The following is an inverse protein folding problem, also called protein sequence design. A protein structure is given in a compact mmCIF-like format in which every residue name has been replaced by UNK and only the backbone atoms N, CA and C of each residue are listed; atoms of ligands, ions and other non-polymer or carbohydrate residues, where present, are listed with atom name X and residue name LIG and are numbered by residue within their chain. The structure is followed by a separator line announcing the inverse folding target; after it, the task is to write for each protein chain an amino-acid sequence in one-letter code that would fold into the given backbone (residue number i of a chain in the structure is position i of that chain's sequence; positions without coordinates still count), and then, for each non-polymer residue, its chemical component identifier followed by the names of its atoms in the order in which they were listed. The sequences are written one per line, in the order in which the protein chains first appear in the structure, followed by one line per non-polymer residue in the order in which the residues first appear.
data_IF_232357023100
#
_entry.id   IF_232357023100
#
_cell.length_a   1.000
_cell.length_b   1.000
_cell.length_c   1.000
_cell.angle_alpha   90.00
_cell.angle_beta   90.00
_cell.angle_gamma   90.00
#
_symmetry.space_group_name_H-M   'P 1'
#
loop_
_entity.id
_entity.type
_entity.pdbx_description
1 polymer ?
#
# COMPACT_ATOMS: atom_id res chain seq x y z
N UNK A 1 -40.59 -47.85 -1.32
CA UNK A 1 -40.56 -46.20 -1.00
C UNK A 1 -41.26 -45.85 -2.18
N UNK A 2 -42.60 -45.14 -2.02
CA UNK A 2 -43.50 -44.63 -3.50
C UNK A 2 -42.22 -43.66 -4.08
N UNK A 3 -42.46 -43.64 -5.13
CA UNK A 3 -41.91 -42.32 -6.45
C UNK A 3 -42.26 -41.05 -5.95
N UNK A 4 -42.91 -40.78 -5.46
CA UNK A 4 -44.11 -39.50 -4.88
C UNK A 4 -43.32 -38.92 -3.41
N UNK A 5 -42.82 -40.16 -2.75
CA UNK A 5 -41.27 -40.04 -1.49
C UNK A 5 -40.68 -39.19 -1.95
N UNK A 6 -40.42 -39.83 -3.35
CA UNK A 6 -38.56 -39.29 -3.57
C UNK A 6 -38.83 -37.89 -4.31
N UNK A 7 -39.97 -38.00 -4.58
CA UNK A 7 -40.25 -36.26 -5.51
C UNK A 7 -40.18 -34.82 -4.57
N UNK A 8 -40.83 -35.83 -3.40
CA UNK A 8 -41.29 -34.65 -2.04
C UNK A 8 -39.91 -34.64 -1.93
N UNK A 9 -39.06 -34.98 -1.08
CA UNK A 9 -37.67 -35.05 -0.81
C UNK A 9 -36.51 -34.15 -1.63
N UNK A 10 -36.31 -34.61 -3.39
CA UNK A 10 -36.13 -33.58 -3.98
C UNK A 10 -36.16 -32.50 -4.23
N UNK A 11 -37.54 -32.06 -3.86
CA UNK A 11 -37.92 -30.38 -3.65
C UNK A 11 -37.69 -29.79 -2.71
N UNK A 12 -37.66 -30.57 -1.45
CA UNK A 12 -37.48 -30.08 -0.58
C UNK A 12 -35.57 -30.08 -0.82
N UNK A 13 -34.76 -31.06 -0.84
CA UNK A 13 -33.69 -30.21 -0.92
C UNK A 13 -33.20 -29.31 -2.16
N UNK A 14 -33.89 -29.20 -2.98
CA UNK A 14 -34.11 -28.13 -4.22
C UNK A 14 -34.02 -26.89 -3.63
N UNK A 15 -34.92 -26.70 -2.38
CA UNK A 15 -35.41 -25.61 -2.16
C UNK A 15 -34.59 -25.24 -1.08
N UNK A 16 -34.10 -26.00 -0.45
CA UNK A 16 -33.06 -25.66 0.59
C UNK A 16 -31.45 -25.21 -0.06
N UNK A 17 -31.48 -25.93 -1.39
CA UNK A 17 -30.12 -25.49 -2.05
C UNK A 17 -30.24 -24.32 -2.27
N UNK A 18 -31.54 -23.95 -2.89
CA UNK A 18 -31.78 -21.82 -3.30
C UNK A 18 -31.78 -21.57 -2.42
N UNK A 19 -32.14 -21.86 -0.92
CA UNK A 19 -31.68 -21.01 0.34
C UNK A 19 -30.25 -20.85 0.67
N UNK A 20 -29.64 -21.84 0.62
CA UNK A 20 -28.12 -21.97 0.71
C UNK A 20 -27.50 -21.42 -0.01
N UNK A 21 -27.78 -21.34 -1.57
CA UNK A 21 -26.69 -19.97 -1.97
C UNK A 21 -27.35 -18.95 -2.25
N UNK A 22 -28.66 -17.91 -1.89
CA UNK A 22 -29.07 -17.23 -1.76
C UNK A 22 -27.75 -16.70 -0.23
N UNK A 23 -28.12 -17.59 0.93
CA UNK A 23 -27.04 -17.51 2.22
C UNK A 23 -25.89 -17.15 1.99
N UNK A 24 -25.60 -18.08 1.18
CA UNK A 24 -23.38 -18.19 0.62
C UNK A 24 -23.65 -17.00 -0.24
N UNK A 25 -24.29 -16.06 -1.10
CA UNK A 25 -24.00 -14.43 -1.73
C UNK A 25 -23.96 -13.72 -0.69
N UNK A 26 -24.66 -13.89 0.10
CA UNK A 26 -25.35 -12.72 1.41
C UNK A 26 -24.02 -12.53 2.54
N UNK A 27 -23.74 -13.90 3.04
CA UNK A 27 -22.03 -13.98 3.76
C UNK A 27 -21.31 -13.23 2.71
N UNK A 28 -21.19 -13.78 1.46
CA UNK A 28 -19.60 -13.45 0.83
C UNK A 28 -20.29 -12.53 0.54
N UNK A 29 -21.05 -11.51 0.12
CA UNK A 29 -21.06 -9.67 0.14
C UNK A 29 -20.91 -8.89 1.67
N UNK A 30 -21.19 -9.75 2.74
CA UNK A 30 -21.00 -9.42 4.09
C UNK A 30 -19.17 -9.75 4.25
N UNK A 31 -18.67 -10.30 4.06
CA UNK A 31 -16.84 -10.89 3.80
C UNK A 31 -16.23 -9.63 3.68
N UNK A 32 -16.72 -8.88 2.32
CA UNK A 32 -16.64 -8.55 1.47
C UNK A 32 -16.23 -6.82 2.22
N UNK A 33 -17.61 -6.50 1.83
CA UNK A 33 -17.86 -5.20 2.79
C UNK A 33 -16.77 -5.15 4.07
N UNK A 34 -17.22 -6.02 4.86
CA UNK A 34 -16.41 -6.17 6.41
C UNK A 34 -14.47 -5.82 5.80
N UNK A 35 -14.23 -6.76 4.94
CA UNK A 35 -12.78 -6.52 4.73
C UNK A 35 -12.34 -5.34 4.27
N UNK A 36 -13.48 -4.61 3.36
CA UNK A 36 -12.91 -3.13 2.95
C UNK A 36 -13.29 -1.99 4.13
N UNK A 37 -13.70 -2.18 5.19
CA UNK A 37 -13.68 -1.68 6.57
C UNK A 37 -12.66 -1.90 6.90
N UNK A 38 -12.01 -3.18 7.36
CA UNK A 38 -11.10 -3.49 8.04
C UNK A 38 -9.78 -2.67 7.40
N UNK A 39 -9.84 -3.04 6.24
CA UNK A 39 -8.93 -2.53 4.83
C UNK A 39 -8.60 -1.12 5.30
N UNK A 40 -9.68 -0.26 5.56
CA UNK A 40 -9.79 1.29 5.11
C UNK A 40 -9.60 1.54 6.98
N UNK A 41 -9.78 1.07 7.95
CA UNK A 41 -9.10 1.72 9.08
C UNK A 41 -7.89 1.62 9.72
N UNK A 42 -7.38 -0.25 9.18
CA UNK A 42 -6.02 -0.44 9.14
C UNK A 42 -5.15 0.90 8.01
N UNK A 43 -5.82 1.25 7.46
CA UNK A 43 -5.20 2.40 6.24
C UNK A 43 -4.69 3.53 7.27
N UNK A 44 -6.34 4.66 7.37
CA UNK A 44 -6.40 5.32 8.77
C UNK A 44 -5.30 5.06 9.64
N UNK A 45 -5.40 4.32 10.37
CA UNK A 45 -4.41 4.04 11.79
C UNK A 45 -2.89 4.36 11.49
N UNK A 46 -2.84 3.68 10.08
CA UNK A 46 -1.02 4.21 9.55
C UNK A 46 -0.86 5.49 8.96
N UNK A 47 -2.04 6.26 8.48
CA UNK A 47 -1.95 7.31 7.87
C UNK A 47 -0.71 7.89 7.89
N UNK A 48 -0.27 8.74 9.19
CA UNK A 48 0.73 9.18 9.68
C UNK A 48 1.71 8.57 10.03
N UNK A 49 1.96 7.06 9.75
CA UNK A 49 3.06 6.47 9.84
C UNK A 49 4.60 6.70 8.26
N UNK A 50 5.55 6.56 8.63
CA UNK A 50 6.59 6.29 7.71
C UNK A 50 7.48 5.00 8.47
N UNK A 51 8.10 4.54 7.35
CA UNK A 51 8.91 2.79 7.55
C UNK A 51 10.46 3.48 6.84
N UNK A 52 11.27 3.64 8.02
CA UNK A 52 12.66 3.67 7.81
C UNK A 52 12.98 2.46 7.25
N UNK A 53 13.88 2.35 6.12
CA UNK A 53 14.77 1.28 5.80
C UNK A 53 16.65 1.43 5.80
N UNK A 54 17.00 0.81 6.32
CA UNK A 54 18.90 0.88 6.63
C UNK A 54 19.42 1.31 7.30
N UNK A 55 18.28 2.02 8.37
CA UNK A 55 18.95 2.01 9.93
C UNK A 55 19.81 1.19 10.01
N UNK A 56 21.13 1.22 10.60
CA UNK A 56 21.95 0.05 10.99
C UNK A 56 21.45 0.07 12.57
N UNK A 57 21.43 -1.20 12.85
CA UNK A 57 21.36 -1.51 14.62
C UNK A 57 21.96 -0.84 15.50
N UNK A 58 21.23 -0.08 16.81
CA UNK A 58 21.98 0.10 17.64
C UNK A 58 23.07 1.57 17.47
N UNK A 59 22.38 1.89 16.63
CA UNK A 59 22.91 4.13 16.05
C UNK A 59 22.49 4.80 16.65
N UNK A 60 20.41 4.00 17.44
CA UNK A 60 19.43 5.00 17.92
C UNK A 60 20.16 5.95 19.11
N UNK A 61 20.77 4.83 19.75
CA UNK A 61 21.28 4.93 21.24
C UNK A 61 19.84 4.79 22.15
N UNK A 62 20.36 5.70 23.69
CA UNK A 62 18.85 5.53 24.40
C UNK A 62 17.63 6.64 23.83
N UNK A 63 18.03 7.60 23.49
CA UNK A 63 16.96 8.75 23.01
C UNK A 63 16.90 8.54 21.71
N UNK A 64 16.27 7.24 21.04
CA UNK A 64 15.89 7.22 19.62
C UNK A 64 14.89 8.17 18.81
N UNK A 65 14.20 8.79 19.71
CA UNK A 65 12.61 9.30 19.18
C UNK A 65 13.70 11.01 18.61
N UNK A 66 14.15 11.53 19.26
CA UNK A 66 15.06 12.78 19.04
C UNK A 66 16.70 12.49 18.37
N UNK A 67 17.28 11.36 18.57
CA UNK A 67 17.62 11.15 17.09
C UNK A 67 16.94 10.90 15.95
N UNK A 68 15.93 10.35 15.64
CA UNK A 68 14.96 10.20 14.44
C UNK A 68 15.02 11.07 14.19
N UNK A 69 14.69 12.16 14.81
CA UNK A 69 13.90 13.32 14.33
C UNK A 69 14.96 14.32 13.75
N UNK A 70 16.05 14.40 14.43
CA UNK A 70 17.60 15.12 14.06
C UNK A 70 17.87 14.41 12.78
N UNK A 71 17.97 13.05 12.41
CA UNK A 71 18.42 12.41 11.40
C UNK A 71 17.51 12.85 10.25
N UNK A 72 16.06 12.88 10.56
CA UNK A 72 15.50 13.62 9.63
C UNK A 72 15.16 14.68 9.07
N UNK A 73 15.84 15.77 9.74
CA UNK A 73 15.96 16.92 9.73
C UNK A 73 17.41 17.32 8.65
N UNK A 74 18.44 16.81 9.01
CA UNK A 74 19.47 16.87 8.49
C UNK A 74 19.64 15.95 7.35
N UNK A 75 18.89 14.98 7.12
CA UNK A 75 18.83 14.15 5.90
C UNK A 75 18.08 14.93 4.42
N UNK A 76 16.97 15.36 5.05
CA UNK A 76 15.59 15.68 4.18
C UNK A 76 16.12 17.70 4.06
N UNK A 77 16.91 17.99 5.03
CA UNK A 77 17.18 19.71 5.21
C UNK A 77 15.95 20.25 5.41
N UNK A 78 15.61 19.24 6.57
CA UNK A 78 14.08 20.20 6.95
C UNK A 78 14.23 21.69 7.97
N UNK A 79 13.60 22.53 7.91
CA UNK A 79 13.69 24.13 8.62
C UNK A 79 13.59 23.71 10.36
N UNK A 80 12.74 22.45 10.68
CA UNK A 80 12.69 22.37 12.04
C UNK A 80 12.33 20.60 11.89
N UNK A 81 13.12 20.03 13.18
CA UNK A 81 12.74 18.75 13.56
C UNK A 81 11.76 18.42 13.41
N UNK A 82 11.51 17.74 12.97
CA UNK A 82 9.50 16.70 12.91
C UNK A 82 9.16 15.82 14.45
N UNK A 83 7.63 16.48 14.57
CA UNK A 83 7.64 15.72 15.95
C UNK A 83 7.05 14.53 15.60
N UNK A 84 8.09 13.25 16.68
CA UNK A 84 7.39 11.92 16.45
C UNK A 84 6.61 11.85 17.64
N UNK A 85 5.45 10.93 17.69
CA UNK A 85 4.64 10.12 18.69
C UNK A 85 5.11 8.97 19.05
N UNK A 86 5.23 8.01 18.19
CA UNK A 86 5.46 6.87 18.63
C UNK A 86 6.91 6.06 17.88
N UNK A 87 7.49 5.32 18.34
CA UNK A 87 8.25 4.51 17.67
C UNK A 87 7.97 2.77 18.09
N UNK A 88 8.07 2.48 17.05
CA UNK A 88 7.51 0.16 17.02
C UNK A 88 9.02 0.14 15.94
N UNK A 89 10.16 -0.56 17.05
CA UNK A 89 11.26 -1.24 16.42
C UNK A 89 10.80 -2.65 16.17
N UNK A 90 10.15 -3.11 15.09
CA UNK A 90 10.22 -4.26 15.25
C UNK A 90 11.43 -5.29 15.22
N UNK A 91 11.99 -6.51 15.55
CA UNK A 91 12.93 -6.91 16.11
C UNK A 91 14.14 -7.33 14.84
N UNK A 92 13.49 -6.50 12.98
CA UNK A 92 14.24 -6.65 12.59
C UNK A 92 13.21 -5.29 11.61
N UNK A 93 14.49 -4.85 10.63
CA UNK A 93 13.74 -3.07 10.13
C UNK A 93 12.94 -4.01 9.63
N UNK A 94 12.11 -2.72 8.87
CA UNK A 94 11.54 -1.16 9.36
C UNK A 94 11.47 -0.90 10.35
N UNK A 95 12.21 0.92 10.94
CA UNK A 95 11.35 1.60 11.77
C UNK A 95 9.99 2.16 11.58
N UNK A 96 9.44 1.43 12.18
CA UNK A 96 7.72 2.61 11.77
C UNK A 96 7.87 3.44 13.14
N UNK A 97 7.82 4.71 12.39
CA UNK A 97 7.91 6.10 13.03
C UNK A 97 6.06 6.80 13.05
N UNK A 98 5.73 7.08 14.36
CA UNK A 98 4.65 7.88 13.69
C UNK A 98 4.54 9.54 14.03
N UNK A 99 4.26 9.88 13.42
CA UNK A 99 4.39 11.40 12.92
C UNK A 99 3.06 12.28 13.77
N UNK A 100 3.26 13.40 14.20
CA UNK A 100 1.86 14.12 14.99
C UNK A 100 0.60 14.50 13.71
N UNK A 101 1.40 14.53 12.13
CA UNK A 101 0.44 15.23 11.46
C UNK A 101 0.31 14.47 9.95
N UNK A 102 -0.27 14.30 9.35
CA UNK A 102 0.11 13.69 7.80
C UNK A 102 0.64 14.67 7.20
N UNK A 103 0.62 15.87 7.73
CA UNK A 103 1.41 17.17 6.79
C UNK A 103 2.41 17.05 6.89
N UNK A 104 3.29 16.93 7.88
CA UNK A 104 4.55 16.33 8.17
C UNK A 104 4.66 15.51 7.94
N UNK A 105 3.96 14.36 8.20
CA UNK A 105 4.09 12.55 7.19
C UNK A 105 4.48 12.98 5.47
N UNK A 106 3.47 13.75 4.80
CA UNK A 106 3.81 14.30 3.35
C UNK A 106 4.44 14.98 3.17
N UNK A 107 5.26 15.81 3.44
CA UNK A 107 6.86 16.82 3.76
C UNK A 107 7.62 16.16 3.64
N UNK A 108 8.02 14.91 4.74
CA UNK A 108 8.70 13.78 5.19
C UNK A 108 9.03 13.10 3.49
N UNK A 109 7.93 12.45 3.49
CA UNK A 109 7.95 11.54 1.78
C UNK A 109 8.07 12.23 0.83
N UNK A 110 7.67 13.57 0.53
CA UNK A 110 8.38 14.20 -0.73
C UNK A 110 9.88 14.84 -0.38
N UNK A 111 9.99 15.32 0.23
CA UNK A 111 11.61 15.47 0.26
C UNK A 111 12.48 13.64 0.37
N UNK A 112 12.23 13.08 1.04
CA UNK A 112 12.58 11.57 0.82
C UNK A 112 12.92 11.65 -0.53
N UNK A 113 12.06 11.68 -1.12
CA UNK A 113 11.62 11.60 -3.23
C UNK A 113 12.62 12.29 -3.61
N UNK A 114 12.71 13.66 -3.29
CA UNK A 114 13.39 14.87 -3.88
C UNK A 114 14.79 14.18 -3.50
N UNK A 115 15.10 14.16 -2.57
CA UNK A 115 16.56 13.85 -2.07
C UNK A 115 17.26 12.56 -2.30
N UNK A 116 16.64 12.05 -2.84
CA UNK A 116 17.03 10.66 -3.06
C UNK A 116 18.10 10.40 -3.97
N UNK A 117 19.42 9.78 -3.74
CA UNK A 117 19.41 8.83 -2.87
C UNK A 117 20.10 9.49 -1.22
N UNK A 118 19.31 9.18 -0.09
CA UNK A 118 19.47 9.66 1.26
C UNK A 118 20.31 8.21 1.81
N UNK A 119 21.43 9.56 2.61
CA UNK A 119 22.93 8.29 3.14
C UNK A 119 22.54 8.95 4.49
N UNK A 120 23.03 7.87 5.50
CA UNK A 120 24.03 7.94 6.51
C UNK A 120 24.95 6.90 6.96
N UNK A 121 25.87 7.67 7.42
CA UNK A 121 27.06 6.98 7.63
C UNK A 121 27.98 6.21 6.34
N UNK A 122 27.71 6.27 5.23
CA UNK A 122 28.02 5.89 3.98
C UNK A 122 26.68 4.54 4.05
N UNK A 123 25.87 4.57 4.32
CA UNK A 123 24.51 3.64 3.88
C UNK A 123 23.51 4.14 3.40
N UNK A 124 23.05 3.33 2.50
CA UNK A 124 21.67 3.82 1.85
C UNK A 124 20.49 3.86 2.83
N UNK A 125 19.80 4.85 3.03
CA UNK A 125 18.68 4.97 3.58
C UNK A 125 17.60 4.62 2.64
N UNK A 126 16.39 4.64 3.20
CA UNK A 126 14.93 4.67 2.31
C UNK A 126 13.93 4.85 3.37
N UNK A 127 13.09 5.85 3.01
CA UNK A 127 11.50 6.59 3.61
C UNK A 127 10.50 6.09 2.64
N UNK A 128 9.54 5.24 3.32
CA UNK A 128 8.08 4.85 2.89
C UNK A 128 7.16 4.83 3.34
N UNK A 129 6.06 4.92 2.94
CA UNK A 129 4.51 4.93 3.59
C UNK A 129 4.42 3.84 4.35
N UNK A 130 3.84 3.43 5.88
CA UNK A 130 3.69 2.40 5.82
C UNK A 130 2.23 1.95 5.18
N UNK A 131 1.88 1.20 4.91
CA UNK A 131 0.91 0.75 4.40
C UNK A 131 0.51 -0.65 5.27
N UNK A 132 -0.83 -0.76 5.23
CA UNK A 132 -1.87 -1.89 5.37
C UNK A 132 -0.98 -3.31 5.11
N UNK A 133 -0.34 -4.35 5.09
CA UNK A 133 -0.03 -5.84 4.38
C UNK A 133 -1.02 -6.09 2.98
N UNK A 134 -2.34 -5.92 3.66
CA UNK A 134 -3.02 -6.26 2.11
C UNK A 134 -2.90 -5.10 0.97
N UNK A 135 -2.80 -4.37 1.02
CA UNK A 135 -2.91 -2.92 0.36
C UNK A 135 -0.95 -3.31 -0.26
N UNK A 136 0.17 -3.26 0.62
CA UNK A 136 1.72 -3.63 0.34
C UNK A 136 1.71 -4.61 -0.73
N UNK A 137 0.70 -5.56 -0.61
CA UNK A 137 1.18 -7.00 -1.28
C UNK A 137 0.34 -6.60 -2.94
N UNK A 138 -0.86 -5.80 -3.04
CA UNK A 138 -1.60 -4.79 -3.96
C UNK A 138 -0.48 -4.06 -4.43
N UNK A 139 -0.18 -3.40 -4.04
CA UNK A 139 0.99 -2.64 -4.92
C UNK A 139 2.06 -3.02 -4.93
N UNK A 140 2.84 -4.13 -4.76
CA UNK A 140 3.91 -4.72 -5.17
C UNK A 140 3.57 -5.47 -6.54
N UNK A 141 2.14 -5.94 -6.24
CA UNK A 141 1.95 -6.38 -7.68
C UNK A 141 2.62 -5.64 -9.09
N UNK A 142 2.12 -4.12 -8.99
CA UNK A 142 2.52 -3.81 -9.92
C UNK A 142 4.12 -3.31 -10.25
N UNK A 143 5.35 -4.08 -8.94
CA UNK A 143 6.35 -4.19 -9.36
C UNK A 143 7.17 -4.15 -11.19
N UNK A 144 6.41 -5.23 -11.86
CA UNK A 144 6.90 -5.28 -13.18
C UNK A 144 6.32 -4.08 -13.66
N UNK A 145 5.51 -3.69 -13.82
CA UNK A 145 4.80 -2.34 -14.51
C UNK A 145 5.54 -1.02 -14.20
N UNK A 146 5.88 -0.98 -13.05
CA UNK A 146 6.71 0.45 -12.94
C UNK A 146 8.36 0.02 -13.13
N UNK A 147 8.60 -1.38 -13.22
CA UNK A 147 9.93 -0.99 -13.82
C UNK A 147 10.19 -0.65 -15.72
N UNK A 148 8.89 -1.22 -16.46
CA UNK A 148 8.66 -1.54 -17.62
C UNK A 148 8.22 0.29 -17.77
N UNK A 149 7.74 1.26 -16.94
CA UNK A 149 7.37 2.64 -16.93
C UNK A 149 8.43 3.64 -17.00
N UNK A 150 9.71 2.73 -15.80
CA UNK A 150 10.81 3.50 -15.91
C UNK A 150 11.66 3.47 -16.99
N UNK A 151 11.61 2.78 -17.51
CA UNK A 151 12.41 2.55 -19.10
C UNK A 151 11.75 3.78 -20.12
N UNK A 152 10.76 4.55 -19.90
CA UNK A 152 9.71 5.10 -21.17
C UNK A 152 9.95 6.59 -20.80
N UNK A 153 10.45 6.94 -21.82
CA UNK A 153 10.70 8.65 -21.78
C UNK A 153 8.87 9.71 -21.70
N UNK A 154 9.18 10.14 -21.14
CA UNK A 154 7.78 11.60 -21.28
C UNK A 154 6.49 11.14 -20.67
N UNK A 155 6.96 9.55 -19.73
CA UNK A 155 5.74 9.44 -19.09
C UNK A 155 5.48 9.45 -17.83
N UNK A 156 4.69 10.01 -16.99
CA UNK A 156 4.44 10.23 -15.48
C UNK A 156 3.25 8.85 -15.19
N UNK A 157 3.86 8.53 -14.18
CA UNK A 157 3.49 7.46 -13.07
C UNK A 157 3.18 7.49 -11.96
N UNK A 158 2.19 6.57 -11.02
CA UNK A 158 1.97 7.12 -9.86
C UNK A 158 0.74 5.41 -9.04
N UNK A 159 1.22 5.37 -7.70
CA UNK A 159 0.24 4.61 -7.39
C UNK A 159 -0.58 5.12 -6.08
N UNK A 160 -2.20 5.62 -6.90
CA UNK A 160 -3.05 6.16 -5.76
C UNK A 160 -3.23 4.76 -4.45
N UNK A 161 -3.84 5.07 -3.58
CA UNK A 161 -4.32 4.39 -2.38
C UNK A 161 -5.86 4.18 -2.85
N UNK A 162 -5.89 2.69 -2.54
CA UNK A 162 -5.27 1.79 -2.05
C UNK A 162 -3.92 1.07 -3.29
N UNK A 163 -4.38 0.93 -4.24
CA UNK A 163 -3.42 0.34 -5.07
C UNK A 163 -4.17 0.42 -6.58
N UNK A 164 -4.18 1.92 -7.20
CA UNK A 164 -4.58 1.92 -8.34
C UNK A 164 -3.54 2.73 -9.42
N UNK A 165 -2.97 2.03 -10.09
CA UNK A 165 -1.68 2.89 -10.95
C UNK A 165 -2.72 3.78 -11.88
N UNK A 166 -2.04 4.90 -11.98
CA UNK A 166 -2.21 5.64 -12.86
C UNK A 166 -1.18 6.49 -13.69
N UNK A 167 -1.46 6.45 -15.27
CA UNK A 167 -0.36 6.73 -16.11
C UNK A 167 -0.89 7.82 -16.67
N UNK A 168 0.22 9.14 -16.53
CA UNK A 168 -0.15 10.13 -17.63
C UNK A 168 0.47 9.80 -19.08
N UNK A 169 0.44 9.85 -20.18
CA UNK A 169 0.91 9.89 -21.43
C UNK A 169 1.23 11.44 -22.03
N UNK A 170 2.51 11.71 -22.36
CA UNK A 170 3.30 12.71 -22.90
C UNK A 170 1.81 13.76 -23.56
N UNK A 171 0.67 13.15 -24.51
CA UNK A 171 -0.73 13.89 -24.48
C UNK A 171 -1.08 14.55 -23.63
N UNK A 172 -0.64 14.76 -21.93
CA UNK A 172 -1.96 14.90 -20.72
C UNK A 172 -2.96 13.75 -20.59
N UNK A 173 -2.99 13.00 -21.47
CA UNK A 173 -3.98 11.54 -21.43
C UNK A 173 -4.02 10.77 -20.09
N UNK A 174 -4.75 10.42 -19.52
CA UNK A 174 -4.80 9.52 -17.94
C UNK A 174 -5.47 8.37 -18.03
N UNK A 175 -4.83 7.22 -18.00
CA UNK A 175 -5.19 6.43 -17.50
C UNK A 175 -5.16 5.38 -16.03
N UNK A 176 -6.15 4.88 -15.58
CA UNK A 176 -6.25 3.91 -14.45
C UNK A 176 -6.54 2.48 -14.67
N UNK A 177 -5.34 1.55 -13.80
CA UNK A 177 -5.61 0.71 -13.28
C UNK A 177 -5.71 -0.25 -11.89
N UNK A 178 -6.52 -0.91 -11.85
CA UNK A 178 -6.58 -1.41 -10.81
C UNK A 178 -5.90 -2.66 -10.75
N UNK A 179 -6.03 -3.53 -11.74
CA UNK A 179 -5.46 -4.97 -12.11
C UNK A 179 -4.32 -4.20 -13.29
N UNK A 180 -2.80 -5.29 -12.18
CA UNK A 180 -1.58 -5.32 -12.91
C UNK A 180 -1.41 -5.72 -14.37
N UNK A 181 -2.34 -6.88 -14.69
CA UNK A 181 -1.93 -7.33 -15.89
C UNK A 181 -2.24 -6.39 -16.87
N UNK A 182 -3.50 -6.06 -17.04
CA UNK A 182 -4.11 -4.98 -18.32
C UNK A 182 -3.46 -3.76 -18.03
N UNK A 183 -2.95 -3.38 -17.21
CA UNK A 183 -1.77 -2.01 -16.73
C UNK A 183 -0.38 -2.95 -17.50
N UNK A 184 -0.11 -3.32 -17.68
CA UNK A 184 1.14 -4.26 -18.42
C UNK A 184 1.09 -4.91 -20.13
N UNK A 185 -0.31 -4.99 -19.85
CA UNK A 185 -0.71 -5.84 -21.67
C UNK A 185 -0.83 -3.64 -22.33
N UNK A 186 -1.52 -3.19 -21.50
CA UNK A 186 -1.25 -1.54 -22.13
C UNK A 186 0.06 -0.87 -22.40
N UNK A 187 0.89 -0.99 -21.17
CA UNK A 187 1.99 -0.52 -21.53
C UNK A 187 2.90 -1.27 -22.76
N UNK A 188 2.80 -2.29 -23.20
CA UNK A 188 3.48 -3.01 -23.93
C UNK A 188 3.15 -2.12 -25.34
N UNK A 189 1.38 -2.48 -25.51
CA UNK A 189 0.83 -1.94 -26.36
C UNK A 189 1.05 -0.62 -27.10
N UNK A 190 0.52 0.09 -26.43
CA UNK A 190 1.04 1.90 -26.53
C UNK A 190 2.11 2.60 -25.83
N UNK A 191 2.62 2.32 -25.45
CA UNK A 191 4.22 3.09 -24.80
C UNK A 191 5.47 2.35 -25.52
N UNK A 192 5.47 1.09 -25.47
CA UNK A 192 7.07 0.49 -26.29
C UNK A 192 6.71 0.08 -27.54
N UNK A 193 5.72 0.80 -28.20
CA UNK A 193 5.66 0.30 -29.80
C UNK A 193 7.40 0.04 -30.22
#
# INVERSE_FOLDING_TARGET
ESVTSLERAANNHSDQLVELQANVNKLTAQVESLFKKCEDLEGCSRWNNIRLVGLPDGSEGSRTTEFIAHLLQEILGLDSQPVLLEKRKAASPPFIIKVNSFQVQSQILRCAWQSSPLLFNGKKLSIFPDFAPSVAKKRTAFASVKKELHSCPNVKFGLRFPATLQITLPGGEVHRFEDPNLALVFVRKNIKK
#
